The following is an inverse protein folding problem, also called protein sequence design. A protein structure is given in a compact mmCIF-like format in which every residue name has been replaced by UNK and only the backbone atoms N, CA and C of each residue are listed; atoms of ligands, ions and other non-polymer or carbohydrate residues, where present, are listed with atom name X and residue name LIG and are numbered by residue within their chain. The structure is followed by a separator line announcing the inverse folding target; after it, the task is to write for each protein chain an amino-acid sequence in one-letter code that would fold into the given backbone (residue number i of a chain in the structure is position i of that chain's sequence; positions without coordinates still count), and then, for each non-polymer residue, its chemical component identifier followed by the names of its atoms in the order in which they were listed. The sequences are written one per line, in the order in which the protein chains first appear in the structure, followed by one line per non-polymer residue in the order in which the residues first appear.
data_IF_187692570775
#
_entry.id   IF_187692570775
#
_cell.length_a   1.000
_cell.length_b   1.000
_cell.length_c   1.000
_cell.angle_alpha   90.00
_cell.angle_beta   90.00
_cell.angle_gamma   90.00
#
_symmetry.space_group_name_H-M   'P 1'
#
loop_
_entity.id
_entity.type
_entity.pdbx_description
1 polymer ?
#
# COMPACT_ATOMS: atom_id res chain seq x y z
N UNK A 1 -9.11 23.42 -8.11
CA UNK A 1 -8.67 23.15 -8.86
C UNK A 1 -6.98 22.80 -9.14
N UNK A 2 -6.29 21.40 -9.76
CA UNK A 2 -5.49 21.24 -9.54
C UNK A 2 -4.69 21.70 -11.06
N UNK A 3 -3.88 23.05 -10.84
CA UNK A 3 -3.19 23.30 -11.56
C UNK A 3 -1.67 22.92 -12.42
N UNK A 4 -2.03 22.09 -13.28
CA UNK A 4 -1.09 21.09 -14.18
C UNK A 4 0.81 22.47 -14.11
N UNK A 5 -0.13 23.61 -14.77
CA UNK A 5 0.87 24.15 -15.27
C UNK A 5 1.58 25.42 -14.48
N UNK A 6 1.14 25.18 -13.11
CA UNK A 6 1.85 25.29 -11.78
C UNK A 6 2.93 24.75 -10.87
N UNK A 7 3.47 23.41 -11.45
CA UNK A 7 3.89 22.17 -11.42
C UNK A 7 5.43 22.13 -11.82
N UNK A 8 6.42 21.84 -10.89
CA UNK A 8 7.27 21.66 -11.59
C UNK A 8 7.51 19.93 -12.35
N UNK A 9 8.56 19.91 -13.14
CA UNK A 9 8.90 18.88 -13.63
C UNK A 9 8.74 17.47 -12.81
N UNK A 10 8.89 17.23 -11.39
CA UNK A 10 9.27 15.79 -10.81
C UNK A 10 7.68 16.29 -10.00
N UNK A 11 6.77 17.16 -10.09
CA UNK A 11 5.58 16.92 -9.61
C UNK A 11 4.38 16.41 -10.83
N UNK A 12 4.74 16.64 -11.84
CA UNK A 12 4.17 16.61 -12.80
C UNK A 12 4.42 14.96 -13.77
N UNK A 13 5.94 14.51 -13.39
CA UNK A 13 6.20 13.19 -13.17
C UNK A 13 5.25 12.27 -12.30
N UNK A 14 5.46 12.39 -11.02
CA UNK A 14 4.50 11.95 -10.12
C UNK A 14 3.29 11.72 -10.50
N UNK A 15 2.51 12.97 -10.54
CA UNK A 15 0.89 13.16 -10.94
C UNK A 15 0.89 11.69 -12.38
N UNK A 16 1.38 11.61 -13.56
CA UNK A 16 1.46 10.87 -14.80
C UNK A 16 1.59 9.37 -13.85
N UNK A 17 2.82 9.19 -13.19
CA UNK A 17 2.79 8.13 -12.53
C UNK A 17 1.81 7.59 -11.97
N UNK A 18 1.38 8.62 -10.83
CA UNK A 18 -0.62 8.33 -9.89
C UNK A 18 -1.31 8.10 -11.08
N UNK A 19 -1.85 8.33 -11.90
CA UNK A 19 -2.26 7.97 -12.91
C UNK A 19 -2.39 7.07 -13.63
N UNK A 20 -1.28 6.64 -14.01
CA UNK A 20 -0.76 5.08 -14.63
C UNK A 20 -1.21 4.12 -13.90
N UNK A 21 -0.54 4.12 -12.72
CA UNK A 21 -0.65 3.40 -11.75
C UNK A 21 -2.28 2.67 -10.93
N UNK A 22 -2.33 4.01 -11.18
CA UNK A 22 -4.50 3.63 -10.70
C UNK A 22 -5.24 3.33 -11.74
N UNK A 23 -4.74 3.26 -13.34
CA UNK A 23 -5.42 2.71 -14.04
C UNK A 23 -4.93 1.18 -14.34
N UNK A 24 -3.27 1.45 -13.59
CA UNK A 24 -3.20 -0.62 -13.72
C UNK A 24 -4.31 -1.16 -12.89
N UNK A 25 -4.25 -0.26 -11.61
CA UNK A 25 -4.92 -1.19 -10.60
C UNK A 25 -6.84 -0.98 -10.71
N UNK A 26 -7.37 -0.04 -11.78
CA UNK A 26 -8.32 0.24 -11.68
C UNK A 26 -9.54 -0.65 -11.72
N UNK A 27 -9.14 -2.10 -11.86
CA UNK A 27 -10.21 -3.51 -11.92
C UNK A 27 -10.00 -3.86 -10.62
N UNK A 28 -9.30 -3.38 -9.72
CA UNK A 28 -9.26 -4.11 -8.34
C UNK A 28 -9.50 -3.20 -7.47
N UNK A 29 -9.23 -1.94 -7.82
CA UNK A 29 -9.71 -0.61 -6.61
C UNK A 29 -11.38 -0.69 -6.97
N UNK A 30 -12.31 -0.95 -8.23
CA UNK A 30 -13.47 -0.75 -8.45
C UNK A 30 -14.55 -1.95 -7.83
N UNK A 31 -13.84 -3.01 -8.69
CA UNK A 31 -14.59 -4.38 -8.73
C UNK A 31 -14.17 -5.16 -7.57
N UNK A 32 -12.59 -4.68 -6.88
CA UNK A 32 -12.23 -5.58 -5.67
C UNK A 32 -12.98 -6.10 -4.52
N UNK A 33 -12.73 -7.02 -3.56
CA UNK A 33 -13.21 -7.04 -2.28
C UNK A 33 -12.57 -6.24 -1.31
N UNK A 34 -13.02 -5.50 -0.55
CA UNK A 34 -12.75 -4.09 0.28
C UNK A 34 -12.86 -5.05 2.09
N UNK A 35 -11.04 -4.74 2.12
CA UNK A 35 -11.02 -4.80 3.60
C UNK A 35 -10.75 -3.40 4.46
N UNK A 36 -11.31 -3.53 5.87
CA UNK A 36 -11.15 -2.02 6.59
C UNK A 36 -10.22 -2.69 7.26
N UNK A 37 -8.32 -2.70 7.63
CA UNK A 37 -7.93 -3.04 8.24
C UNK A 37 -7.58 -2.27 9.62
N UNK A 38 -7.55 -0.94 9.16
CA UNK A 38 -7.57 0.00 10.53
C UNK A 38 -8.23 0.96 10.21
N UNK A 39 -9.31 1.60 11.55
CA UNK A 39 -10.05 2.44 11.95
C UNK A 39 -9.40 3.80 11.80
N UNK A 40 -9.60 4.81 11.40
CA UNK A 40 -9.46 6.18 11.58
C UNK A 40 -9.48 6.83 13.26
N UNK A 41 -10.28 6.52 13.31
CA UNK A 41 -11.20 6.66 14.69
C UNK A 41 -11.09 5.91 15.64
N UNK A 42 -10.09 4.66 15.55
CA UNK A 42 -9.83 3.72 16.37
C UNK A 42 -8.35 3.81 16.92
N UNK A 43 -7.56 4.10 16.12
CA UNK A 43 -6.05 4.46 16.02
C UNK A 43 -5.71 5.57 15.54
N UNK A 44 -3.98 6.13 15.42
CA UNK A 44 -3.72 7.31 14.72
C UNK A 44 -3.10 6.80 13.48
N UNK A 45 -4.12 6.07 13.08
CA UNK A 45 -3.63 5.11 11.86
C UNK A 45 -4.81 4.47 11.16
N UNK A 46 -4.73 4.24 9.62
CA UNK A 46 -5.87 4.39 8.76
C UNK A 46 -5.00 2.91 7.32
N UNK A 47 -5.79 2.25 7.42
CA UNK A 47 -5.65 0.99 6.45
C UNK A 47 -6.71 0.79 6.08
N UNK A 48 -7.01 0.51 4.49
CA UNK A 48 -7.64 -0.18 3.59
C UNK A 48 -7.01 -0.59 2.13
N UNK A 49 -7.85 -1.92 2.54
CA UNK A 49 -7.10 -3.25 1.03
C UNK A 49 -8.58 -3.54 0.64
N UNK A 50 -7.76 -3.58 -0.88
CA UNK A 50 -8.63 -4.04 -1.90
C UNK A 50 -7.92 -5.21 -2.73
N UNK A 51 -8.93 -6.70 -3.14
CA UNK A 51 -8.16 -7.60 -3.37
C UNK A 51 -8.73 -8.52 -4.62
N UNK A 52 -7.94 -8.41 -5.46
CA UNK A 52 -8.70 -8.60 -7.03
C UNK A 52 -9.29 -9.93 -6.24
N UNK A 53 -10.64 -10.38 -7.28
CA UNK A 53 -11.16 -11.55 -7.13
C UNK A 53 -10.62 -12.87 -7.86
N UNK A 54 -9.51 -12.90 -8.05
CA UNK A 54 -8.56 -13.81 -8.79
C UNK A 54 -7.51 -13.96 -7.60
N UNK A 55 -7.56 -12.96 -6.48
CA UNK A 55 -6.44 -12.52 -5.31
C UNK A 55 -5.00 -12.78 -6.09
N UNK A 56 -4.74 -12.32 -7.08
CA UNK A 56 -3.56 -12.22 -8.06
C UNK A 56 -3.19 -10.83 -7.73
N UNK A 57 -3.90 -9.94 -7.50
CA UNK A 57 -3.38 -8.54 -7.19
C UNK A 57 -4.25 -8.07 -6.26
N UNK A 58 -3.13 -7.15 -5.38
CA UNK A 58 -4.18 -6.51 -4.18
C UNK A 58 -3.36 -5.21 -3.99
N UNK A 59 -3.85 -3.78 -3.97
CA UNK A 59 -3.27 -3.15 -3.08
C UNK A 59 -3.96 -2.50 -1.65
N UNK A 60 -2.75 -1.80 -1.44
CA UNK A 60 -3.01 -1.83 0.53
C UNK A 60 -2.66 -0.29 0.38
N UNK A 61 -3.94 0.36 0.98
CA UNK A 61 -3.53 2.11 1.50
C UNK A 61 -3.18 2.52 2.99
N UNK A 62 -2.10 2.76 2.96
CA UNK A 62 -1.67 2.71 4.67
C UNK A 62 -1.65 4.58 5.16
N UNK A 63 -2.20 5.14 6.11
CA UNK A 63 -2.04 6.09 6.48
C UNK A 63 -1.43 6.52 7.84
N UNK A 64 -0.75 7.21 8.36
CA UNK A 64 -0.19 7.30 9.08
C UNK A 64 -0.72 9.26 9.70
N UNK A 65 -1.78 9.46 10.40
CA UNK A 65 -2.35 10.31 10.36
C UNK A 65 -2.03 11.20 11.59
N UNK A 66 -2.41 10.79 13.00
CA UNK A 66 -1.18 11.56 13.95
C UNK A 66 -0.37 10.50 14.64
N UNK A 67 0.67 10.02 14.65
CA UNK A 67 1.73 8.74 15.25
C UNK A 67 1.83 10.01 16.04
N UNK A 68 1.87 8.95 17.40
CA UNK A 68 2.48 9.53 18.92
C UNK A 68 3.66 9.20 18.85
N UNK A 69 4.80 10.27 19.35
CA UNK A 69 5.89 9.60 20.00
C UNK A 69 6.06 8.77 20.78
N UNK A 70 7.02 7.51 20.30
CA UNK A 70 7.44 6.72 21.53
C UNK A 70 5.93 5.35 20.71
N UNK A 71 5.16 5.78 19.92
CA UNK A 71 4.00 4.67 19.46
C UNK A 71 4.69 3.46 19.49
N UNK A 72 4.11 1.94 20.11
CA UNK A 72 4.89 0.99 19.60
C UNK A 72 3.23 0.12 18.39
N UNK A 73 4.60 0.49 17.48
CA UNK A 73 4.28 0.41 15.93
C UNK A 73 3.66 -1.61 15.89
N UNK A 74 2.60 -1.89 15.66
CA UNK A 74 2.47 -3.18 15.26
C UNK A 74 2.45 -3.66 13.29
N UNK A 75 2.81 -4.73 13.21
CA UNK A 75 2.30 -4.96 11.80
C UNK A 75 0.98 -5.52 11.92
N UNK A 76 0.77 -4.85 10.78
CA UNK A 76 -0.54 -4.83 10.15
C UNK A 76 -0.56 -6.44 9.42
N UNK A 77 -1.70 -6.58 9.37
CA UNK A 77 -2.20 -8.57 9.21
C UNK A 77 -3.30 -8.41 7.50
N UNK A 78 -2.83 -8.50 6.82
CA UNK A 78 -3.86 -8.44 5.96
C UNK A 78 -5.00 -9.17 5.71
N UNK A 79 -5.40 -9.50 4.77
CA UNK A 79 -7.07 -9.99 5.11
C UNK A 79 -7.55 -10.33 3.35
N UNK A 80 -7.97 -11.49 2.62
CA UNK A 80 -8.55 -12.04 1.29
C UNK A 80 -7.81 -12.42 0.69
N UNK A 81 -5.88 -12.59 1.12
CA UNK A 81 -5.30 -13.37 0.18
C UNK A 81 -5.36 -14.59 0.29
N UNK A 82 -4.44 -15.33 -1.27
CA UNK A 82 -4.83 -16.87 -1.02
C UNK A 82 -3.36 -17.27 -0.02
N UNK A 83 -3.61 -18.36 0.86
CA UNK A 83 -2.32 -18.81 1.97
C UNK A 83 -1.39 -19.43 1.11
N UNK A 84 -1.95 -20.12 -0.10
CA UNK A 84 -0.77 -21.31 -0.76
C UNK A 84 0.19 -20.04 -1.66
N UNK A 85 -0.16 -18.87 -2.12
CA UNK A 85 0.78 -18.34 -2.69
C UNK A 85 1.70 -17.18 -2.41
N UNK A 86 2.51 -16.98 -2.97
CA UNK A 86 3.62 -15.81 -2.59
C UNK A 86 3.28 -14.16 -3.45
N UNK A 87 3.45 -13.79 -2.80
CA UNK A 87 3.46 -12.32 -3.08
C UNK A 87 4.44 -11.35 -3.14
N UNK A 88 5.03 -10.47 -4.25
CA UNK A 88 5.72 -9.59 -4.32
C UNK A 88 5.31 -8.35 -3.61
N UNK A 89 5.73 -7.66 -2.54
CA UNK A 89 5.47 -6.29 -1.86
C UNK A 89 5.90 -5.20 -2.36
N UNK A 90 5.63 -4.06 -3.31
CA UNK A 90 5.85 -2.85 -3.61
C UNK A 90 5.30 -1.78 -3.19
N UNK A 91 6.12 -0.54 -3.05
CA UNK A 91 5.92 0.80 -2.67
C UNK A 91 5.88 1.52 -3.90
N UNK A 92 4.20 2.06 -4.82
CA UNK A 92 4.21 3.12 -5.58
C UNK A 92 4.02 3.79 -5.37
N UNK A 93 3.76 4.99 -6.04
CA UNK A 93 3.18 6.33 -6.11
C UNK A 93 4.36 7.08 -5.11
N UNK A 94 5.79 6.80 -5.19
CA UNK A 94 6.83 7.64 -4.74
C UNK A 94 6.99 8.49 -5.37
N UNK A 95 7.34 9.74 -5.01
CA UNK A 95 7.74 10.91 -5.37
C UNK A 95 9.08 10.57 -6.57
N UNK A 96 9.62 11.22 -7.34
CA UNK A 96 10.81 11.16 -8.03
C UNK A 96 12.21 11.12 -7.56
N UNK A 97 12.66 10.05 -7.62
CA UNK A 97 14.18 9.74 -6.62
C UNK A 97 13.95 9.35 -5.10
N UNK A 98 13.01 9.36 -4.90
CA UNK A 98 12.22 8.54 -3.67
C UNK A 98 13.00 7.27 -3.56
N UNK A 99 13.28 6.66 -2.04
CA UNK A 99 13.05 6.05 -1.99
C UNK A 99 12.44 5.23 -0.80
N UNK A 100 11.89 4.00 -1.05
CA UNK A 100 10.90 3.73 -0.27
C UNK A 100 11.28 3.63 1.09
N UNK A 101 10.24 3.51 2.44
CA UNK A 101 10.53 3.54 3.70
C UNK A 101 10.17 2.19 4.01
N UNK A 102 9.26 1.57 3.25
CA UNK A 102 8.73 0.42 3.60
C UNK A 102 9.33 -0.91 4.11
N UNK A 103 9.80 -1.19 5.19
CA UNK A 103 10.62 -2.82 5.16
C UNK A 103 10.67 -3.45 4.44
N UNK A 104 9.00 -4.16 3.44
CA UNK A 104 9.05 -5.56 2.90
C UNK A 104 9.01 -4.77 1.69
N UNK A 105 9.54 -3.64 1.24
CA UNK A 105 9.55 -3.32 -0.55
C UNK A 105 10.62 -4.24 -0.95
N UNK A 106 9.99 -4.83 -2.19
CA UNK A 106 10.28 -5.61 -2.81
C UNK A 106 11.11 -6.58 -2.54
N UNK A 107 10.39 -7.26 -1.24
CA UNK A 107 9.91 -8.49 -0.95
C UNK A 107 8.93 -9.47 -0.96
N UNK A 108 9.68 -10.72 -0.92
CA UNK A 108 8.42 -11.70 -1.13
C UNK A 108 7.88 -12.08 -0.22
N UNK A 109 6.75 -12.31 0.15
CA UNK A 109 6.18 -13.26 1.51
C UNK A 109 5.02 -14.58 0.78
N UNK A 110 4.32 -15.39 1.68
CA UNK A 110 2.76 -16.41 1.55
C UNK A 110 2.18 -15.03 1.79
N UNK A 111 0.72 -15.70 1.22
CA UNK A 111 -0.45 -14.91 1.66
C UNK A 111 -0.40 -15.40 3.08
N UNK A 112 -0.22 -16.46 3.80
CA UNK A 112 -0.56 -16.72 5.07
C UNK A 112 0.36 -16.43 6.00
N UNK A 113 1.64 -16.09 5.19
CA UNK A 113 2.52 -15.14 6.37
C UNK A 113 2.07 -13.48 6.37
N UNK A 114 1.46 -13.06 5.81
CA UNK A 114 0.78 -11.49 5.56
C UNK A 114 -0.12 -11.70 6.55
N UNK A 115 -0.80 -12.81 6.25
CA UNK A 115 -2.45 -12.75 6.99
C UNK A 115 -2.21 -13.14 8.69
N UNK A 116 -1.67 -13.81 8.79
CA UNK A 116 -1.26 -14.14 10.38
C UNK A 116 -0.10 -13.16 11.18
N UNK A 117 1.16 -12.93 10.36
CA UNK A 117 2.28 -11.92 11.00
C UNK A 117 2.23 -10.58 10.63
N UNK A 118 1.74 -10.59 9.44
CA UNK A 118 1.40 -9.06 8.74
C UNK A 118 2.92 -8.11 8.46
N UNK A 119 2.98 -7.00 8.10
CA UNK A 119 3.75 -6.28 8.00
C UNK A 119 3.73 -5.01 8.53
N UNK A 120 5.00 -4.23 9.00
CA UNK A 120 4.95 -3.52 9.25
C UNK A 120 5.11 -2.03 8.63
N UNK A 121 3.79 -1.71 7.84
CA UNK A 121 3.63 -0.42 7.22
C UNK A 121 3.27 0.99 7.75
N UNK A 122 3.38 0.96 9.07
CA UNK A 122 2.79 2.61 9.50
C UNK A 122 4.52 2.82 9.82
N UNK A 123 4.46 4.20 10.12
CA UNK A 123 6.17 5.33 10.86
C UNK A 123 5.03 5.96 11.77
N UNK A 124 6.50 6.19 12.89
CA UNK A 124 6.19 7.32 13.58
C UNK A 124 6.60 8.78 13.03
N UNK A 125 6.67 8.59 11.46
CA UNK A 125 6.70 9.94 10.70
C UNK A 125 5.57 11.15 10.52
N UNK A 126 5.58 12.04 10.82
CA UNK A 126 4.04 13.23 10.41
C UNK A 126 3.85 13.21 9.03
N UNK A 127 3.06 13.39 8.60
CA UNK A 127 2.17 12.87 7.99
C UNK A 127 2.05 11.66 6.69
N UNK A 128 2.67 10.50 6.48
CA UNK A 128 2.99 9.99 5.60
C UNK A 128 2.04 8.83 4.92
N UNK A 129 1.70 8.85 3.68
CA UNK A 129 0.99 7.79 3.07
C UNK A 129 1.99 6.62 2.46
N UNK A 130 1.77 4.87 2.54
CA UNK A 130 2.26 4.13 1.44
C UNK A 130 1.14 4.32 1.06
N UNK A 131 0.97 3.66 -0.58
CA UNK A 131 0.77 3.10 -1.66
C UNK A 131 0.94 1.63 -1.84
N UNK A 132 0.71 0.39 -1.69
CA UNK A 132 1.61 -0.93 -1.86
C UNK A 132 0.54 -1.75 -2.49
N UNK A 133 1.34 -2.08 -4.00
CA UNK A 133 0.85 -3.13 -4.46
C UNK A 133 1.79 -4.43 -4.04
N UNK A 134 0.91 -5.35 -4.12
CA UNK A 134 0.48 -6.63 -3.56
C UNK A 134 -0.03 -7.16 -4.66
N UNK A 135 1.20 -8.33 -5.51
CA UNK A 135 0.98 -8.95 -6.65
C UNK A 135 1.31 -10.56 -6.04
N UNK A 136 1.01 -11.64 -7.04
CA UNK A 136 0.59 -12.95 -6.75
C UNK A 136 2.28 -12.39 -7.54
N UNK A 137 3.70 -13.31 -7.07
CA UNK A 137 4.81 -13.53 -7.86
C UNK A 137 4.61 -15.34 -8.01
N UNK A 138 4.72 -15.05 -9.60
CA UNK A 138 4.79 -17.00 -10.54
C UNK A 138 6.19 -17.34 -10.33
N UNK A 139 6.52 -17.87 -9.07
CA UNK A 139 7.76 -18.40 -8.77
C UNK A 139 7.83 -19.74 -10.52
N UNK A 140 8.47 -19.38 -11.61
CA UNK A 140 8.84 -20.23 -12.52
C UNK A 140 9.88 -21.15 -12.17
#
# INVERSE_FOLDING_TARGET
DIRMNEMNLQEQEYCRNAVKNFKQLEYVIGEGDVYRLMSPYKSNHAAVMYVGEDKKTSVLFAFDIHPRYGERIRPLRLEGLNPDKMYKIKEINLFPNTKSTLAGNGQTYSGEYLMSVGLTVFSSAQPVSKVIEISQNDIE
#
